data_IF_647161945782
#
_entry.id   IF_647161945782
#
_cell.length_a   1.000
_cell.length_b   1.000
_cell.length_c   1.000
_cell.angle_alpha   90.00
_cell.angle_beta   90.00
_cell.angle_gamma   90.00
#
_symmetry.space_group_name_H-M   'P 1'
#
loop_
_entity.id
_entity.type
_entity.pdbx_description
1 polymer ?
#
# COMPACT_ATOMS: atom_id res chain seq x y z
N UNK A 1 9.19 -4.20 -23.99
CA UNK A 1 7.65 -3.94 -23.63
C UNK A 1 6.98 -5.86 -23.99
N UNK A 2 6.40 -5.78 -22.26
CA UNK A 2 5.40 -6.98 -22.24
C UNK A 2 3.76 -6.92 -23.36
N UNK A 3 3.47 -7.47 -23.67
CA UNK A 3 2.25 -7.88 -24.74
C UNK A 3 1.18 -7.57 -23.88
N UNK A 4 0.48 -6.42 -24.50
CA UNK A 4 -0.73 -6.34 -23.10
C UNK A 4 -1.72 -7.04 -23.26
N UNK A 5 -2.05 -7.88 -24.42
CA UNK A 5 -3.12 -9.39 -24.83
C UNK A 5 -2.92 -9.73 -23.86
N UNK A 6 -1.65 -10.03 -22.95
CA UNK A 6 -1.39 -10.69 -21.77
C UNK A 6 -2.06 -10.31 -20.37
N UNK A 7 -2.32 -9.66 -19.88
CA UNK A 7 -2.68 -8.92 -19.41
C UNK A 7 -4.22 -7.85 -18.69
N UNK A 8 -4.84 -7.25 -17.79
CA UNK A 8 -5.29 -6.83 -17.75
C UNK A 8 -4.98 -5.44 -16.53
N UNK A 9 -4.55 -4.34 -16.79
CA UNK A 9 -4.32 -3.30 -15.82
C UNK A 9 -5.48 -2.74 -15.02
N UNK A 10 -5.29 -3.17 -13.40
CA UNK A 10 -6.35 -2.96 -12.79
C UNK A 10 -5.74 -1.48 -11.85
N UNK A 11 -4.95 -1.38 -11.88
CA UNK A 11 -4.68 0.04 -11.10
C UNK A 11 -3.35 0.44 -11.35
N UNK A 12 -2.26 1.74 -12.15
CA UNK A 12 -1.32 2.44 -12.25
C UNK A 12 -1.43 3.55 -11.61
N UNK A 13 0.20 3.89 -11.78
CA UNK A 13 0.14 4.72 -10.53
C UNK A 13 2.07 4.55 -10.09
N UNK A 14 2.28 5.08 -8.79
CA UNK A 14 3.62 4.94 -8.00
C UNK A 14 3.25 3.28 -7.94
N UNK A 15 2.36 2.61 -7.90
CA UNK A 15 2.70 1.01 -8.39
C UNK A 15 1.28 0.58 -9.24
N UNK A 16 1.93 -1.02 -10.00
CA UNK A 16 1.05 -0.79 -10.74
C UNK A 16 0.43 -2.56 -10.22
N UNK A 17 -0.97 -2.57 -10.82
CA UNK A 17 -1.43 -4.07 -10.37
C UNK A 17 -1.77 -4.62 -12.14
N UNK A 18 -1.36 -5.64 -12.01
CA UNK A 18 -2.35 -6.46 -13.10
C UNK A 18 -2.65 -8.14 -12.69
N UNK A 19 -3.74 -8.20 -13.62
CA UNK A 19 -3.83 -9.54 -13.62
C UNK A 19 -4.20 -10.13 -15.06
N UNK A 20 -3.71 -11.21 -15.07
CA UNK A 20 -3.41 -11.67 -16.23
C UNK A 20 -4.64 -12.35 -17.10
N UNK A 21 -5.10 -12.20 -18.65
CA UNK A 21 -6.00 -12.60 -19.05
C UNK A 21 -5.92 -14.01 -19.23
N UNK A 22 -7.39 -14.57 -19.37
CA UNK A 22 -7.98 -16.28 -18.90
C UNK A 22 -6.77 -17.04 -20.00
N UNK A 23 -5.94 -18.14 -19.04
CA UNK A 23 -4.96 -18.95 -19.61
C UNK A 23 -3.65 -18.45 -20.05
N UNK A 24 -4.01 -16.83 -19.59
CA UNK A 24 -2.08 -16.22 -19.60
C UNK A 24 -1.20 -16.40 -18.57
N UNK A 25 -2.12 -16.68 -17.34
CA UNK A 25 -0.89 -16.33 -16.70
C UNK A 25 0.61 -17.04 -16.51
N UNK A 26 1.31 -18.12 -16.77
CA UNK A 26 2.08 -18.52 -17.13
C UNK A 26 3.13 -17.53 -18.13
N UNK A 27 2.75 -17.26 -19.19
CA UNK A 27 3.22 -16.46 -20.06
C UNK A 27 3.47 -14.54 -20.39
N UNK A 28 2.65 -14.90 -19.04
CA UNK A 28 2.78 -13.15 -18.49
C UNK A 28 3.43 -13.39 -17.07
N UNK A 29 3.87 -14.38 -16.48
CA UNK A 29 4.94 -14.47 -15.53
C UNK A 29 6.15 -14.60 -16.16
N UNK A 30 6.19 -15.16 -17.30
CA UNK A 30 7.46 -15.49 -18.15
C UNK A 30 7.91 -13.66 -19.13
N UNK A 31 7.23 -13.52 -19.41
CA UNK A 31 7.21 -11.90 -19.82
C UNK A 31 7.63 -11.06 -18.74
N UNK A 32 7.18 -10.81 -17.57
CA UNK A 32 6.91 -9.63 -16.55
C UNK A 32 8.79 -9.29 -16.31
N UNK A 33 9.40 -8.54 -16.61
CA UNK A 33 10.67 -8.59 -15.86
C UNK A 33 10.52 -7.97 -14.29
N UNK A 34 11.62 -9.24 -13.64
CA UNK A 34 11.60 -8.38 -12.30
C UNK A 34 11.52 -7.41 -11.79
N UNK A 35 12.21 -6.60 -12.15
CA UNK A 35 13.20 -5.54 -12.12
C UNK A 35 13.29 -4.74 -13.47
N UNK A 36 13.12 -3.25 -13.27
CA UNK A 36 13.43 -2.39 -14.12
C UNK A 36 14.26 -1.45 -13.99
N UNK A 37 14.60 -0.23 -14.48
CA UNK A 37 15.25 0.94 -14.41
C UNK A 37 14.69 1.38 -13.03
N UNK A 38 13.64 1.60 -12.62
CA UNK A 38 13.19 1.86 -12.16
C UNK A 38 12.01 1.64 -11.15
N UNK A 39 11.92 0.54 -11.25
CA UNK A 39 10.62 -0.71 -10.36
C UNK A 39 11.08 -1.94 -10.11
N UNK A 40 10.35 -2.30 -9.37
CA UNK A 40 10.06 -3.94 -9.11
C UNK A 40 8.91 -4.95 -9.49
N UNK A 41 9.02 -6.11 -9.69
CA UNK A 41 7.87 -6.81 -9.87
C UNK A 41 7.69 -7.98 -9.15
N UNK A 42 7.06 -8.26 -8.45
CA UNK A 42 6.66 -9.64 -7.97
C UNK A 42 5.09 -10.31 -8.10
N UNK A 43 5.41 -11.70 -8.22
CA UNK A 43 3.91 -12.25 -8.01
C UNK A 43 3.09 -12.13 -7.02
N UNK A 44 2.12 -11.91 -6.59
CA UNK A 44 1.32 -11.70 -5.69
C UNK A 44 1.91 -13.08 -4.06
N UNK A 45 2.02 -14.37 -4.76
CA UNK A 45 2.37 -14.88 -3.98
C UNK A 45 4.24 -14.75 -3.38
N UNK A 46 4.94 -13.86 -3.73
CA UNK A 46 6.20 -14.09 -3.57
C UNK A 46 6.64 -11.98 -3.31
N UNK A 47 5.28 -11.60 -2.77
CA UNK A 47 5.92 -10.30 -2.36
C UNK A 47 6.59 -10.29 -1.15
N UNK A 48 7.29 -8.84 -1.60
CA UNK A 48 8.20 -8.87 -0.03
C UNK A 48 7.05 -9.15 1.36
N UNK A 49 7.36 -9.75 2.49
CA UNK A 49 6.69 -9.49 3.46
C UNK A 49 6.46 -8.04 4.23
N UNK A 50 7.74 -7.36 3.84
CA UNK A 50 7.54 -6.00 4.12
C UNK A 50 6.71 -5.30 3.92
N UNK A 51 6.12 -5.22 3.03
CA UNK A 51 5.48 -4.43 1.99
C UNK A 51 3.67 -5.20 3.21
N UNK A 52 3.54 -6.20 3.69
CA UNK A 52 2.08 -6.15 4.21
C UNK A 52 1.27 -6.17 3.35
N UNK A 53 1.41 -6.76 2.23
CA UNK A 53 0.29 -6.76 1.28
C UNK A 53 0.34 -8.48 0.28
N UNK A 54 -1.13 -8.44 -0.02
CA UNK A 54 -0.75 -9.96 -0.60
C UNK A 54 -1.62 -10.86 -0.24
N UNK A 55 -1.83 -10.91 1.12
CA UNK A 55 -2.61 -12.23 1.81
C UNK A 55 -4.12 -11.87 1.31
N UNK A 56 -4.58 -11.12 0.97
CA UNK A 56 -6.47 -11.53 0.46
C UNK A 56 -6.32 -11.91 -1.07
N UNK A 57 -7.54 -12.46 -1.14
CA UNK A 57 -8.21 -13.08 -2.44
C UNK A 57 -8.58 -11.91 -3.71
N UNK A 58 -8.21 -10.91 -2.97
CA UNK A 58 -9.08 -9.77 -4.14
C UNK A 58 -7.43 -8.81 -4.67
N UNK A 59 -6.71 -9.25 -3.96
CA UNK A 59 -5.18 -8.44 -4.71
C UNK A 59 -4.77 -9.26 -5.98
N UNK A 60 -4.44 -8.12 -6.79
CA UNK A 60 -3.94 -8.79 -8.41
C UNK A 60 -3.10 -10.06 -8.55
N UNK A 61 -2.60 -10.70 -9.48
CA UNK A 61 -1.72 -11.59 -9.64
C UNK A 61 -0.51 -11.08 -9.50
N UNK A 62 -0.73 -9.61 -9.81
CA UNK A 62 1.20 -9.19 -9.66
C UNK A 62 1.02 -7.94 -9.75
N UNK A 63 2.15 -7.40 -8.37
CA UNK A 63 2.28 -6.17 -8.07
C UNK A 63 4.18 -5.65 -9.14
N UNK A 64 4.02 -4.35 -9.58
CA UNK A 64 4.83 -3.53 -9.30
C UNK A 64 4.91 -2.54 -8.65
N UNK A 65 6.12 -2.11 -8.23
CA UNK A 65 6.47 -1.12 -7.07
C UNK A 65 7.37 0.10 -7.94
N UNK A 66 7.14 0.83 -8.15
CA UNK A 66 8.19 1.94 -8.55
C UNK A 66 8.74 2.76 -7.58
N UNK A 67 10.22 3.07 -8.14
CA UNK A 67 10.89 4.16 -6.89
C UNK A 67 10.06 5.49 -7.00
N UNK A 68 10.58 5.82 -5.91
CA UNK A 68 9.94 6.98 -5.48
C UNK A 68 10.23 8.13 -6.60
N UNK A 69 9.35 8.59 -6.92
CA UNK A 69 9.51 9.92 -8.01
C UNK A 69 8.97 9.27 -9.81
N UNK A 70 8.93 7.71 -9.54
CA UNK A 70 8.40 7.64 -10.98
C UNK A 70 7.47 7.32 -10.69
N UNK A 71 6.66 7.10 -12.11
CA UNK A 71 5.36 6.09 -12.29
C UNK A 71 5.12 5.16 -13.26
N UNK A 72 4.36 4.09 -13.05
CA UNK A 72 3.84 2.99 -13.86
C UNK A 72 2.57 2.91 -14.50
N UNK A 73 2.31 3.47 -15.69
CA UNK A 73 1.55 4.25 -16.29
C UNK A 73 0.91 3.03 -17.68
N UNK A 74 -0.21 2.86 -17.40
CA UNK A 74 -0.70 1.93 -18.73
C UNK A 74 -1.03 2.27 -20.09
N UNK A 75 -1.37 3.71 -20.16
CA UNK A 75 -1.10 4.76 -20.82
C UNK A 75 -0.39 6.33 -20.49
N UNK A 76 0.33 6.73 -22.05
CA UNK A 76 0.89 8.20 -21.62
C UNK A 76 -0.67 9.16 -20.63
N UNK A 77 -0.08 10.41 -20.07
CA UNK A 77 -1.02 10.44 -19.22
C UNK A 77 -1.10 11.99 -20.34
N UNK A 78 -2.59 12.55 -20.41
CA UNK A 78 -3.20 13.81 -21.31
C UNK A 78 -2.77 14.66 -20.89
N UNK A 79 -2.58 14.62 -19.22
CA UNK A 79 -2.43 16.11 -18.88
C UNK A 79 -1.02 16.05 -17.81
N UNK A 80 -0.55 16.73 -17.31
CA UNK A 80 0.38 17.03 -16.66
C UNK A 80 0.67 16.40 -15.24
N UNK A 81 1.45 15.14 -15.21
CA UNK A 81 0.83 14.77 -13.56
C UNK A 81 1.34 16.46 -12.43
N UNK A 82 0.40 15.62 -10.92
CA UNK A 82 0.69 16.24 -10.00
C UNK A 82 1.76 16.03 -9.49
N UNK A 83 2.42 17.35 -9.11
CA UNK A 83 4.06 17.10 -8.50
C UNK A 83 4.08 16.47 -7.06
N UNK A 84 2.69 15.56 -6.63
CA UNK A 84 2.76 14.73 -5.35
C UNK A 84 2.25 14.02 -5.47
N UNK A 85 2.40 12.97 -5.04
CA UNK A 85 1.72 11.48 -4.78
C UNK A 85 1.89 10.62 -3.82
N UNK A 86 1.86 10.04 -3.31
CA UNK A 86 1.72 8.33 -2.56
C UNK A 86 1.13 7.32 -3.23
N UNK A 87 1.90 6.05 -2.12
CA UNK A 87 2.00 4.66 -2.97
C UNK A 87 3.41 4.70 -3.25
N UNK A 88 4.17 4.94 -3.30
CA UNK A 88 5.27 3.98 -3.44
C UNK A 88 6.18 3.34 -1.82
N UNK A 89 6.74 2.75 -1.93
CA UNK A 89 7.49 2.03 -0.73
C UNK A 89 7.27 2.69 1.09
N UNK A 90 6.31 1.98 1.65
CA UNK A 90 6.23 2.58 3.00
C UNK A 90 7.23 2.38 3.32
N UNK A 91 8.63 1.94 3.32
CA UNK A 91 9.74 2.57 4.21
C UNK A 91 10.43 3.53 3.61
N UNK A 92 10.05 4.26 2.33
CA UNK A 92 10.91 5.47 2.33
C UNK A 92 10.31 6.70 3.23
N UNK A 93 10.95 7.26 3.73
CA UNK A 93 10.61 8.26 4.57
C UNK A 93 9.65 8.88 4.01
N UNK A 94 10.20 10.26 2.78
CA UNK A 94 8.96 10.29 2.21
C UNK A 94 7.52 10.19 1.88
N UNK A 95 6.74 9.00 2.29
CA UNK A 95 5.51 8.59 2.47
C UNK A 95 5.88 8.88 3.86
N UNK A 96 6.30 9.04 4.85
CA UNK A 96 5.51 9.40 6.22
C UNK A 96 4.24 10.87 6.30
N UNK A 97 3.61 10.65 6.84
CA UNK A 97 2.21 11.34 6.86
C UNK A 97 2.17 12.03 8.22
N UNK A 98 1.13 13.04 8.22
CA UNK A 98 1.07 13.62 9.57
C UNK A 98 -0.30 13.19 10.18
N UNK A 99 0.09 12.72 11.59
CA UNK A 99 -1.29 12.19 12.13
C UNK A 99 -1.20 13.75 13.46
N UNK A 100 -2.98 13.59 13.43
CA UNK A 100 -3.11 14.51 14.45
C UNK A 100 -4.62 13.66 14.79
N UNK A 101 -4.36 14.01 16.35
CA UNK A 101 -5.79 13.21 16.90
C UNK A 101 -6.16 14.82 18.27
N UNK A 102 -7.34 14.56 18.06
CA UNK A 102 -8.10 15.78 19.40
C UNK A 102 -9.15 15.13 19.52
N UNK A 103 -9.82 15.26 21.11
CA UNK A 103 -10.96 14.72 21.18
C UNK A 103 -10.72 14.82 22.81
N UNK A 104 -12.33 14.40 23.26
CA UNK A 104 -12.37 13.94 24.84
C UNK A 104 -11.83 12.57 25.64
N UNK A 105 -11.23 11.52 24.87
CA UNK A 105 -10.82 10.52 25.19
C UNK A 105 -9.30 10.54 24.56
N UNK A 106 -9.07 11.64 24.06
CA UNK A 106 -7.29 12.20 23.49
C UNK A 106 -6.60 12.94 24.54
N UNK A 107 -5.46 12.47 25.19
CA UNK A 107 -4.61 13.41 26.00
C UNK A 107 -3.95 14.79 25.24
N UNK A 108 -3.99 15.47 26.04
CA UNK A 108 -3.44 17.07 24.96
C UNK A 108 -2.07 16.73 25.15
N UNK A 109 -0.91 17.30 24.30
CA UNK A 109 0.27 17.81 24.54
C UNK A 109 0.93 16.55 24.12
N UNK A 110 0.68 15.29 23.64
CA UNK A 110 1.03 14.26 23.43
C UNK A 110 1.90 13.98 22.03
N UNK A 111 3.10 14.08 22.07
CA UNK A 111 4.25 13.53 20.95
C UNK A 111 3.86 11.97 20.86
N UNK A 112 3.68 11.60 19.92
CA UNK A 112 3.85 9.89 19.45
C UNK A 112 5.17 9.71 18.38
N UNK A 113 5.70 8.73 19.07
CA UNK A 113 7.17 8.07 18.11
C UNK A 113 5.99 7.87 16.45
N UNK A 114 7.18 8.35 15.37
CA UNK A 114 6.14 7.27 14.24
C UNK A 114 5.82 5.76 14.07
N UNK A 115 4.89 5.73 13.44
CA UNK A 115 3.91 4.47 13.83
C UNK A 115 3.17 4.21 11.92
N UNK A 116 3.00 3.06 12.14
CA UNK A 116 2.33 2.03 11.27
C UNK A 116 0.83 2.70 10.71
N UNK A 117 0.23 2.89 9.98
CA UNK A 117 -0.93 3.49 9.48
C UNK A 117 -2.01 2.41 9.89
N UNK A 118 -2.05 1.34 10.21
CA UNK A 118 -2.49 0.05 10.60
C UNK A 118 -2.84 0.51 11.97
N UNK A 119 -2.73 1.10 12.50
CA UNK A 119 -2.77 1.44 14.28
C UNK A 119 -3.87 2.49 14.03
N UNK A 120 -4.38 3.37 13.16
CA UNK A 120 -5.78 4.04 13.03
C UNK A 120 -6.78 3.37 13.55
N UNK A 121 -7.05 2.19 12.92
CA UNK A 121 -7.93 1.39 12.98
C UNK A 121 -7.96 1.10 13.72
N UNK A 122 -7.88 0.26 14.52
CA UNK A 122 -8.32 -0.28 16.41
C UNK A 122 -8.35 0.75 16.92
N UNK A 123 -7.72 1.87 16.86
CA UNK A 123 -7.65 3.59 17.58
C UNK A 123 -9.10 3.67 17.43
N UNK A 124 -9.66 3.75 16.22
CA UNK A 124 -11.02 4.20 16.06
C UNK A 124 -12.32 3.07 16.38
N UNK A 125 -11.45 1.90 16.75
CA UNK A 125 -12.58 0.67 17.66
C UNK A 125 -12.32 1.40 18.90
N UNK A 126 -11.66 1.56 19.45
CA UNK A 126 -11.09 1.78 20.97
C UNK A 126 -11.73 2.95 21.23
N UNK A 127 -11.89 4.57 20.48
CA UNK A 127 -12.76 5.71 20.86
C UNK A 127 -14.02 5.65 20.31
N UNK A 128 -14.49 4.32 19.71
CA UNK A 128 -16.06 4.20 19.60
C UNK A 128 -17.00 3.11 20.70
N UNK A 129 -15.75 2.54 21.09
CA UNK A 129 -16.59 1.23 22.24
C UNK A 129 -16.33 0.33 21.77
N UNK A 130 -16.02 -0.17 20.59
CA UNK A 130 -16.18 -1.76 19.33
C UNK A 130 -15.23 -2.34 19.65
N UNK A 131 -15.77 -3.73 19.70
CA UNK A 131 -14.14 -4.49 20.29
C UNK A 131 -13.38 -4.95 19.33
N UNK A 132 -12.30 -5.31 19.75
CA UNK A 132 -11.12 -5.39 18.96
C UNK A 132 -11.76 -6.52 17.92
N UNK A 133 -11.15 -6.34 16.34
CA UNK A 133 -11.13 -7.59 15.59
C UNK A 133 -10.40 -8.69 15.41
N UNK A 134 -9.75 -9.65 15.70
CA UNK A 134 -8.78 -10.20 15.89
C UNK A 134 -7.96 -10.35 14.58
N UNK A 135 -8.90 -10.18 13.12
CA UNK A 135 -8.49 -10.49 12.10
C UNK A 135 -8.27 -9.04 11.27
N UNK A 136 -7.56 -8.24 12.05
CA UNK A 136 -7.46 -6.94 11.43
C UNK A 136 -5.89 -6.90 11.85
N UNK A 137 -5.11 -6.47 10.70
CA UNK A 137 -3.73 -6.28 10.89
C UNK A 137 -2.71 -5.37 11.99
N UNK A 138 -3.88 -4.37 12.14
CA UNK A 138 -3.91 -3.51 13.37
C UNK A 138 -3.45 -3.51 14.73
N UNK A 139 -2.13 -2.91 15.26
CA UNK A 139 -2.18 -2.77 16.75
C UNK A 139 -2.07 -1.51 17.59
N UNK A 140 -2.57 -1.18 18.37
CA UNK A 140 -3.26 0.02 19.20
C UNK A 140 -1.87 0.62 19.87
N UNK A 141 -1.05 -0.39 20.04
CA UNK A 141 0.11 -0.34 21.30
C UNK A 141 0.74 0.95 20.96
N UNK A 142 0.88 1.51 19.98
CA UNK A 142 1.68 2.44 19.37
C UNK A 142 1.13 3.89 19.81
N UNK A 143 -0.38 3.92 19.98
CA UNK A 143 -0.99 5.13 20.19
C UNK A 143 -1.85 5.10 21.67
N UNK A 144 -1.70 3.49 22.57
CA UNK A 144 -1.92 3.86 24.10
C UNK A 144 -1.81 4.73 24.81
N UNK A 145 -0.54 5.34 24.84
CA UNK A 145 -0.12 6.51 25.64
C UNK A 145 -0.87 8.30 25.25
N UNK A 146 -1.21 8.02 24.24
CA UNK A 146 -2.72 8.99 23.79
C UNK A 146 -3.54 9.13 24.31
N UNK A 147 -3.95 7.51 24.30
CA UNK A 147 -5.63 7.68 25.51
C UNK A 147 -5.86 7.88 26.91
N UNK A 148 -6.72 8.30 26.84
CA UNK A 148 -7.27 8.80 28.30
C UNK A 148 -8.04 7.88 28.73
N UNK A 149 -8.23 6.77 30.22
CA UNK A 149 -9.11 5.86 30.37
C UNK A 149 -10.52 6.36 30.20
#
# INVERSE_FOLDING_TARGET
LVDPALFRVIESGPFLTIEPTAGNAERLAAALPPRGDHFQCWPRATLPARLVYGSNARVPAFLCLAETGWMLLAAQPAHAMDAGTHGFDPADPQMAALFIAVGPRIRAKVRLAPFDNIAVEPLLRNLLGMLHDPATDGDITPLQGALRP
#
